data_IF_333090949061
#
_entry.id   IF_333090949061
#
_cell.length_a   1.000
_cell.length_b   1.000
_cell.length_c   1.000
_cell.angle_alpha   90.00
_cell.angle_beta   90.00
_cell.angle_gamma   90.00
#
_symmetry.space_group_name_H-M   'P 1'
#
loop_
_entity.id
_entity.type
_entity.pdbx_description
1 polymer ?
#
# COMPACT_ATOMS: atom_id res chain seq x y z
N UNK A 1 6.25 -34.27 -39.79
CA UNK A 1 5.14 -33.65 -39.25
C UNK A 1 5.34 -33.08 -37.66
N UNK A 2 5.58 -32.37 -38.26
CA UNK A 2 5.34 -31.02 -36.98
C UNK A 2 3.89 -30.69 -36.70
N UNK A 3 3.45 -30.87 -35.73
CA UNK A 3 1.94 -30.20 -35.12
C UNK A 3 2.38 -29.20 -33.96
N UNK A 4 1.55 -28.53 -33.99
CA UNK A 4 1.91 -26.80 -33.61
C UNK A 4 0.48 -26.94 -32.00
N UNK A 5 0.83 -27.80 -31.04
CA UNK A 5 -0.02 -27.58 -29.88
C UNK A 5 0.92 -27.29 -28.87
N UNK A 6 1.49 -26.26 -28.65
CA UNK A 6 0.78 -25.03 -27.85
C UNK A 6 1.41 -24.77 -26.43
N UNK A 7 2.68 -24.37 -26.13
CA UNK A 7 3.53 -24.43 -24.79
C UNK A 7 2.65 -23.37 -23.92
N UNK A 8 2.25 -24.18 -22.89
CA UNK A 8 1.02 -23.48 -21.36
C UNK A 8 1.64 -22.30 -21.04
N UNK A 9 2.31 -21.58 -21.48
CA UNK A 9 2.42 -20.23 -20.99
C UNK A 9 1.70 -19.39 -22.23
N UNK A 10 1.24 -19.82 -23.40
CA UNK A 10 0.10 -19.12 -24.08
C UNK A 10 -1.30 -19.73 -24.34
N UNK A 11 -1.41 -21.55 -23.44
CA UNK A 11 -2.74 -21.92 -23.67
C UNK A 11 -3.59 -21.55 -22.86
N UNK A 12 -3.33 -21.16 -21.22
CA UNK A 12 -4.15 -20.57 -20.45
C UNK A 12 -4.46 -18.82 -20.80
N UNK A 13 -3.72 -18.30 -21.16
CA UNK A 13 -3.85 -16.80 -21.56
C UNK A 13 -4.61 -16.64 -22.85
N UNK A 14 -5.22 -17.47 -23.44
CA UNK A 14 -5.85 -16.92 -24.69
C UNK A 14 -7.08 -17.96 -24.78
N UNK A 15 -7.49 -19.01 -23.27
CA UNK A 15 -8.25 -20.23 -23.99
C UNK A 15 -9.78 -19.39 -23.62
N UNK A 16 -9.93 -17.67 -23.36
CA UNK A 16 -11.04 -17.52 -23.11
C UNK A 16 -11.03 -15.78 -23.75
N UNK A 17 -9.97 -15.21 -24.34
CA UNK A 17 -10.33 -14.07 -25.22
C UNK A 17 -9.96 -14.31 -26.58
N UNK A 18 -11.18 -13.86 -26.86
CA UNK A 18 -11.29 -13.99 -28.53
C UNK A 18 -9.77 -12.74 -28.96
N UNK A 19 -9.48 -13.33 -29.55
CA UNK A 19 -7.56 -12.61 -30.20
C UNK A 19 -8.53 -11.44 -31.51
N UNK A 20 -10.06 -11.68 -31.50
CA UNK A 20 -10.33 -10.95 -33.10
C UNK A 20 -11.35 -10.36 -32.53
N UNK A 21 -11.51 -9.04 -31.37
CA UNK A 21 -12.12 -8.32 -31.06
C UNK A 21 -11.77 -6.93 -31.83
N UNK A 22 -12.36 -5.82 -32.73
CA UNK A 22 -12.15 -5.34 -33.16
C UNK A 22 -12.71 -4.15 -31.83
N UNK A 23 -12.01 -3.21 -31.36
CA UNK A 23 -12.03 -2.42 -29.88
C UNK A 23 -12.58 -0.87 -30.92
N UNK A 24 -12.64 -0.70 -32.24
CA UNK A 24 -13.38 -0.09 -32.88
C UNK A 24 -14.97 -0.46 -33.16
N UNK A 25 -14.90 -1.62 -34.14
CA UNK A 25 -16.39 -1.90 -33.80
C UNK A 25 -17.09 -2.04 -32.33
N UNK A 26 -16.51 -2.54 -31.26
CA UNK A 26 -16.99 -2.49 -29.97
C UNK A 26 -17.41 -1.31 -29.29
N UNK A 27 -16.67 0.32 -29.91
CA UNK A 27 -17.04 1.67 -29.85
C UNK A 27 -18.28 1.88 -30.43
N UNK A 28 -18.03 1.48 -31.32
CA UNK A 28 -19.31 1.79 -32.02
C UNK A 28 -20.66 0.58 -31.95
N UNK A 29 -20.16 -0.07 -31.38
CA UNK A 29 -21.67 -1.10 -31.01
C UNK A 29 -21.84 -0.43 -29.36
N UNK A 30 -21.48 0.34 -29.11
CA UNK A 30 -21.39 0.74 -27.87
C UNK A 30 -22.85 1.58 -27.50
N UNK A 31 -24.11 1.36 -26.49
CA UNK A 31 -25.01 1.66 -26.25
C UNK A 31 -26.36 1.26 -27.07
N UNK A 32 -25.78 -0.09 -28.24
CA UNK A 32 -26.61 -0.42 -28.94
C UNK A 32 -27.71 -1.64 -28.02
N UNK A 33 -29.03 -1.45 -28.90
CA UNK A 33 -30.27 -2.29 -27.77
C UNK A 33 -30.43 -3.25 -28.52
N UNK A 34 -30.84 -4.24 -27.48
CA UNK A 34 -31.25 -5.40 -28.57
C UNK A 34 -32.70 -4.89 -29.42
N UNK A 35 -33.18 -5.58 -29.90
CA UNK A 35 -35.09 -4.85 -30.19
C UNK A 35 -35.49 -5.44 -28.97
N UNK A 36 -36.89 -5.10 -28.18
CA UNK A 36 -37.90 -5.19 -27.32
C UNK A 36 -38.13 -7.03 -27.11
N UNK A 37 -38.37 -7.60 -26.20
CA UNK A 37 -39.24 -8.52 -26.33
C UNK A 37 -40.68 -8.84 -26.58
N UNK A 38 -40.93 -10.22 -27.46
CA UNK A 38 -42.36 -10.05 -27.98
C UNK A 38 -43.38 -9.44 -26.96
N UNK A 39 -43.15 -9.98 -25.13
CA UNK A 39 -43.98 -9.38 -24.35
C UNK A 39 -44.02 -7.81 -23.20
N UNK A 40 -43.48 -7.16 -24.82
CA UNK A 40 -42.80 -5.87 -24.25
C UNK A 40 -41.91 -5.71 -23.02
N UNK A 41 -40.96 -6.52 -22.82
CA UNK A 41 -39.59 -6.54 -21.85
C UNK A 41 -38.60 -5.69 -22.89
N UNK A 42 -37.81 -4.51 -22.35
CA UNK A 42 -37.38 -3.47 -22.80
C UNK A 42 -35.97 -4.22 -23.64
N UNK A 43 -35.54 -3.48 -24.44
CA UNK A 43 -34.11 -4.34 -25.06
C UNK A 43 -32.90 -4.47 -23.74
N UNK A 44 -31.82 -5.09 -23.91
CA UNK A 44 -30.74 -4.87 -23.70
C UNK A 44 -29.46 -5.10 -24.32
N UNK A 45 -28.05 -4.49 -23.71
CA UNK A 45 -27.01 -3.93 -24.33
C UNK A 45 -26.50 -5.35 -24.82
N UNK A 46 -26.22 -5.28 -26.17
CA UNK A 46 -25.74 -6.01 -27.08
C UNK A 46 -24.64 -6.57 -26.79
N UNK A 47 -24.06 -7.51 -26.70
CA UNK A 47 -22.27 -7.79 -26.56
C UNK A 47 -22.35 -9.32 -27.54
N UNK A 48 -20.72 -9.34 -27.97
CA UNK A 48 -20.32 -10.09 -29.17
C UNK A 48 -20.28 -11.73 -28.62
N UNK A 49 -20.19 -11.68 -27.46
CA UNK A 49 -20.15 -13.38 -26.76
C UNK A 49 -21.25 -13.99 -26.44
N UNK A 50 -22.01 -13.86 -27.34
CA UNK A 50 -23.71 -15.06 -26.87
C UNK A 50 -23.20 -16.16 -27.03
N UNK A 51 -23.95 -16.84 -25.90
CA UNK A 51 -24.22 -18.45 -25.58
C UNK A 51 -24.36 -19.02 -26.70
N UNK A 52 -25.34 -18.72 -27.47
CA UNK A 52 -25.60 -20.06 -28.40
C UNK A 52 -26.49 -19.34 -29.57
N UNK A 53 -25.76 -19.15 -30.80
CA UNK A 53 -26.21 -18.71 -32.08
C UNK A 53 -27.45 -19.22 -32.58
N UNK A 54 -27.79 -20.10 -31.83
CA UNK A 54 -29.37 -20.60 -32.48
C UNK A 54 -30.74 -20.84 -31.62
N UNK A 55 -29.98 -20.35 -30.88
CA UNK A 55 -31.21 -19.86 -29.25
C UNK A 55 -31.94 -18.76 -28.95
N UNK A 56 -32.25 -18.21 -30.54
CA UNK A 56 -32.85 -16.73 -30.41
C UNK A 56 -34.53 -17.26 -29.86
N UNK A 57 -34.75 -16.15 -28.83
CA UNK A 57 -36.07 -16.25 -28.39
C UNK A 57 -36.66 -14.83 -28.15
N UNK A 58 -37.41 -14.82 -29.42
CA UNK A 58 -37.60 -13.43 -29.19
C UNK A 58 -38.56 -12.69 -27.80
N UNK A 59 -39.36 -13.81 -26.60
CA UNK A 59 -39.38 -13.65 -25.32
C UNK A 59 -38.87 -13.37 -24.63
N UNK A 60 -37.05 -13.85 -25.00
CA UNK A 60 -36.27 -13.11 -23.90
C UNK A 60 -34.89 -12.57 -24.91
N UNK A 61 -34.53 -11.63 -25.04
CA UNK A 61 -33.59 -11.08 -26.21
C UNK A 61 -32.61 -11.05 -25.23
N UNK A 62 -32.13 -11.28 -24.02
CA UNK A 62 -30.53 -11.69 -22.72
C UNK A 62 -29.92 -12.59 -23.61
N UNK A 63 -30.70 -13.83 -23.61
CA UNK A 63 -30.27 -15.25 -24.23
C UNK A 63 -29.02 -15.05 -25.53
N UNK A 64 -29.87 -14.23 -26.27
CA UNK A 64 -29.08 -14.23 -27.36
C UNK A 64 -28.33 -12.76 -27.57
N UNK A 65 -28.44 -11.82 -27.24
CA UNK A 65 -28.17 -10.32 -27.26
C UNK A 65 -27.04 -10.04 -25.77
N UNK A 66 -27.65 -10.65 -24.87
CA UNK A 66 -26.39 -10.28 -23.10
C UNK A 66 -25.10 -10.87 -23.34
N UNK A 67 -24.61 -10.23 -22.41
CA UNK A 67 -23.28 -10.85 -22.41
C UNK A 67 -23.42 -12.00 -21.25
N UNK A 68 -23.02 -13.17 -22.25
CA UNK A 68 -22.51 -14.34 -21.41
C UNK A 68 -21.53 -14.24 -20.37
N UNK A 69 -20.29 -14.13 -20.79
CA UNK A 69 -19.27 -13.92 -19.76
C UNK A 69 -18.77 -12.82 -19.30
N UNK A 70 -19.24 -11.34 -20.50
CA UNK A 70 -18.53 -10.34 -20.52
C UNK A 70 -19.33 -9.27 -21.55
N UNK A 71 -19.22 -8.13 -21.06
CA UNK A 71 -20.22 -6.98 -21.73
C UNK A 71 -19.00 -6.76 -22.65
N UNK A 72 -19.63 -5.67 -23.48
CA UNK A 72 -18.85 -4.87 -24.24
C UNK A 72 -18.17 -3.60 -23.10
N UNK A 73 -16.75 -3.70 -23.00
CA UNK A 73 -16.44 -2.90 -22.74
C UNK A 73 -16.57 -1.37 -22.27
N UNK A 74 -16.97 -0.67 -23.37
CA UNK A 74 -17.80 0.58 -23.21
C UNK A 74 -18.89 0.58 -23.02
N UNK A 75 -19.81 -0.34 -23.26
CA UNK A 75 -21.12 -0.80 -22.12
C UNK A 75 -21.13 -0.79 -20.81
N UNK A 76 -19.82 -1.36 -20.10
CA UNK A 76 -19.37 -1.93 -19.18
C UNK A 76 -18.99 -0.39 -18.35
N UNK A 77 -18.29 0.19 -18.86
CA UNK A 77 -17.65 1.76 -18.23
C UNK A 77 -18.77 3.08 -18.64
N UNK A 78 -19.78 2.91 -19.28
CA UNK A 78 -20.70 4.20 -19.29
C UNK A 78 -21.77 3.93 -18.59
N UNK A 79 -21.78 2.49 -17.69
CA UNK A 79 -22.78 2.15 -17.23
C UNK A 79 -22.36 2.09 -15.56
N UNK A 80 -21.19 2.36 -15.54
CA UNK A 80 -20.88 2.01 -13.72
C UNK A 80 -19.62 3.42 -13.86
N UNK A 81 -20.31 4.01 -12.32
CA UNK A 81 -19.59 5.42 -11.61
C UNK A 81 -19.14 5.27 -10.55
N UNK A 82 -17.79 4.91 -10.92
CA UNK A 82 -16.55 5.19 -9.70
C UNK A 82 -15.93 6.56 -9.50
N UNK A 83 -16.89 7.29 -8.57
CA UNK A 83 -16.40 8.63 -8.06
C UNK A 83 -15.68 8.60 -6.53
N UNK A 84 -14.49 9.16 -6.78
CA UNK A 84 -13.95 9.13 -5.74
C UNK A 84 -13.05 10.81 -5.53
N UNK A 85 -12.56 11.18 -4.05
CA UNK A 85 -13.16 12.81 -4.07
C UNK A 85 -11.58 12.63 -3.03
N UNK A 86 -10.40 13.29 -2.68
CA UNK A 86 -9.64 12.82 -1.60
C UNK A 86 -8.97 14.09 -1.55
N UNK A 87 -9.16 14.63 -0.21
CA UNK A 87 -8.52 15.71 0.23
C UNK A 87 -7.70 15.94 0.95
N UNK A 88 -6.70 16.44 1.01
CA UNK A 88 -5.46 16.49 1.86
C UNK A 88 -4.68 18.14 2.30
N UNK A 89 -5.35 17.88 3.45
CA UNK A 89 -4.21 19.21 4.57
C UNK A 89 -3.37 18.95 4.64
N UNK A 90 -1.90 19.45 5.07
CA UNK A 90 -0.68 18.72 5.23
C UNK A 90 0.13 20.37 5.42
N UNK A 91 1.00 20.12 6.59
CA UNK A 91 2.44 21.14 6.54
C UNK A 91 2.99 21.04 8.16
N UNK A 92 3.48 22.04 8.53
CA UNK A 92 4.27 22.11 10.07
C UNK A 92 4.10 23.22 10.66
N UNK A 93 4.70 23.31 11.49
CA UNK A 93 4.43 24.43 12.40
C UNK A 93 6.15 24.50 13.07
N UNK A 94 6.92 25.16 13.26
CA UNK A 94 8.32 24.92 14.01
C UNK A 94 8.65 26.84 14.93
N UNK A 95 9.31 26.50 15.63
CA UNK A 95 9.97 27.46 16.30
C UNK A 95 11.43 27.22 16.51
N UNK A 96 12.51 27.68 16.23
CA UNK A 96 13.78 27.18 16.41
C UNK A 96 14.51 28.54 16.84
N UNK A 97 15.16 28.58 18.23
CA UNK A 97 16.57 29.27 18.99
C UNK A 97 17.56 28.85 18.82
N UNK A 98 18.19 29.95 18.60
CA UNK A 98 19.78 30.06 18.42
C UNK A 98 20.33 30.26 19.64
N UNK A 99 20.71 29.54 20.21
CA UNK A 99 21.32 29.68 21.62
C UNK A 99 22.63 30.19 21.46
N UNK A 100 23.14 30.40 20.75
CA UNK A 100 24.60 30.14 20.07
C UNK A 100 24.94 30.25 19.04
N UNK A 101 26.59 30.53 18.11
CA UNK A 101 26.23 30.40 16.97
C UNK A 101 26.29 28.76 16.25
N UNK A 102 27.36 28.09 17.51
CA UNK A 102 27.12 26.24 16.76
C UNK A 102 26.25 25.58 18.03
N UNK A 103 24.83 26.09 18.83
CA UNK A 103 23.70 25.37 19.35
C UNK A 103 22.85 25.99 18.65
N UNK A 104 21.51 24.91 18.75
CA UNK A 104 20.00 26.07 18.46
C UNK A 104 20.05 24.75 18.67
N UNK A 105 18.10 25.18 19.14
CA UNK A 105 16.89 23.98 19.55
C UNK A 105 16.03 24.68 18.75
N UNK A 106 15.13 22.96 18.09
CA UNK A 106 13.79 23.39 17.04
C UNK A 106 12.93 22.39 17.69
N UNK A 107 12.04 23.15 18.04
CA UNK A 107 10.27 22.38 18.15
C UNK A 107 9.56 22.38 17.15
N UNK A 108 8.84 21.47 17.04
CA UNK A 108 7.91 21.16 15.83
C UNK A 108 6.68 20.80 15.84
N UNK A 109 5.65 21.19 15.38
CA UNK A 109 4.30 20.10 15.67
C UNK A 109 4.35 20.20 13.28
N UNK A 110 4.45 18.64 13.06
CA UNK A 110 3.37 18.14 11.69
C UNK A 110 2.00 17.64 11.49
N UNK A 111 1.45 17.87 10.85
CA UNK A 111 0.00 17.30 10.67
C UNK A 111 0.09 17.13 9.19
N UNK A 112 -0.20 15.74 8.76
CA UNK A 112 -0.81 15.11 7.63
C UNK A 112 -2.05 14.88 7.33
N UNK A 113 -3.40 15.43 7.28
CA UNK A 113 -4.79 15.25 7.33
C UNK A 113 -4.82 14.84 6.03
N UNK A 114 -5.71 13.58 5.53
CA UNK A 114 -6.56 13.04 4.68
C UNK A 114 -7.56 12.73 4.48
N UNK A 115 -8.62 13.55 4.34
CA UNK A 115 -10.00 12.33 3.97
C UNK A 115 -10.41 12.04 2.89
N UNK A 116 -10.50 10.80 2.53
CA UNK A 116 -11.53 10.46 1.08
C UNK A 116 -12.98 10.40 1.03
N UNK A 117 -13.74 10.43 0.77
CA UNK A 117 -15.16 10.10 0.06
C UNK A 117 -15.00 9.47 -1.52
N UNK A 118 -15.87 7.69 -1.57
CA UNK A 118 -16.31 7.44 -2.70
C UNK A 118 -18.01 7.30 -2.76
N UNK A 119 -17.99 7.14 -4.09
CA UNK A 119 -19.43 6.82 -4.43
C UNK A 119 -19.29 5.68 -5.97
N UNK A 120 -19.71 4.83 -6.08
CA UNK A 120 -19.94 3.56 -6.65
C UNK A 120 -21.56 3.44 -7.06
N UNK A 121 -21.71 3.54 -8.32
CA UNK A 121 -23.17 3.17 -8.92
C UNK A 121 -23.06 2.55 -10.02
N UNK A 122 -23.72 1.49 -10.40
CA UNK A 122 -23.94 0.39 -11.74
C UNK A 122 -25.29 0.16 -11.93
N UNK A 123 -25.64 0.68 -13.28
CA UNK A 123 -26.77 0.84 -13.67
C UNK A 123 -27.72 -0.37 -13.73
N UNK A 124 -28.83 -0.68 -14.07
CA UNK A 124 -29.49 -1.44 -13.67
C UNK A 124 -29.49 -2.77 -15.39
N UNK A 125 -29.47 -1.61 -16.47
CA UNK A 125 -29.17 -1.78 -17.91
C UNK A 125 -27.77 -3.11 -17.70
N UNK A 126 -27.02 -3.12 -16.82
CA UNK A 126 -25.74 -4.01 -16.79
C UNK A 126 -26.35 -5.67 -16.52
N UNK A 127 -27.21 -5.17 -14.63
CA UNK A 127 -27.51 -6.37 -14.32
C UNK A 127 -28.88 -6.59 -15.48
N UNK A 128 -29.34 -6.43 -16.12
CA UNK A 128 -30.79 -6.71 -16.81
C UNK A 128 -29.85 -7.50 -18.15
N UNK A 129 -29.04 -6.98 -18.86
CA UNK A 129 -28.16 -7.42 -20.16
C UNK A 129 -26.88 -8.06 -19.94
N UNK A 130 -26.89 -8.87 -18.61
CA UNK A 130 -25.83 -9.87 -18.58
C UNK A 130 -26.14 -11.28 -17.98
N UNK A 131 -25.72 -12.44 -18.40
CA UNK A 131 -26.48 -13.58 -18.46
C UNK A 131 -25.50 -14.27 -17.24
N UNK A 132 -24.23 -14.99 -16.95
CA UNK A 132 -22.91 -15.07 -16.38
C UNK A 132 -22.44 -13.89 -15.90
N UNK A 133 -22.38 -12.84 -16.08
CA UNK A 133 -21.57 -11.78 -15.37
C UNK A 133 -21.57 -11.29 -14.53
N UNK A 134 -22.42 -12.26 -13.63
CA UNK A 134 -22.83 -11.89 -12.07
C UNK A 134 -22.91 -10.52 -11.57
N UNK A 135 -23.15 -9.34 -12.73
CA UNK A 135 -23.08 -8.17 -12.22
C UNK A 135 -24.37 -7.22 -11.87
N UNK A 136 -24.79 -7.18 -10.53
CA UNK A 136 -26.12 -6.42 -10.19
C UNK A 136 -25.71 -4.82 -10.05
N UNK A 137 -27.51 -4.32 -10.39
CA UNK A 137 -27.02 -2.61 -10.06
C UNK A 137 -27.00 -2.42 -8.71
N UNK A 138 -26.82 -1.47 -8.72
CA UNK A 138 -26.20 -1.14 -7.25
C UNK A 138 -25.46 0.19 -6.67
N UNK A 139 -25.26 0.63 -5.42
CA UNK A 139 -24.76 1.51 -4.83
C UNK A 139 -23.68 1.22 -3.52
N UNK A 140 -23.07 1.88 -3.85
CA UNK A 140 -21.72 2.33 -2.30
C UNK A 140 -21.35 3.05 -2.16
N UNK A 141 -21.29 3.69 -1.13
CA UNK A 141 -20.52 4.45 -0.55
C UNK A 141 -19.70 4.67 0.60
N UNK A 142 -18.58 5.70 0.88
CA UNK A 142 -17.60 5.44 1.88
C UNK A 142 -17.16 6.56 2.37
N UNK A 143 -16.70 6.98 3.48
CA UNK A 143 -15.62 7.78 3.68
C UNK A 143 -14.47 7.49 4.70
N UNK A 144 -13.09 7.75 4.20
CA UNK A 144 -12.08 7.34 4.83
C UNK A 144 -11.35 8.65 5.79
N UNK A 145 -10.56 8.41 6.78
CA UNK A 145 -10.05 9.68 7.25
C UNK A 145 -8.84 8.66 7.86
N UNK A 146 -7.65 9.64 7.39
CA UNK A 146 -6.56 9.39 7.90
C UNK A 146 -5.43 10.69 8.63
N UNK A 147 -5.26 10.68 9.31
CA UNK A 147 -4.25 11.37 10.48
C UNK A 147 -2.40 10.92 10.94
N UNK A 148 -2.16 11.86 10.37
CA UNK A 148 -0.54 11.65 11.12
C UNK A 148 0.39 12.74 11.65
N UNK A 149 -0.06 12.83 12.87
CA UNK A 149 0.48 13.66 13.84
C UNK A 149 1.83 13.79 14.76
N UNK A 150 2.76 14.59 13.93
CA UNK A 150 4.18 14.40 14.64
C UNK A 150 4.46 15.73 15.65
N UNK A 151 5.36 15.53 16.69
CA UNK A 151 5.74 16.57 17.27
C UNK A 151 7.55 16.21 17.91
N UNK A 152 7.85 16.93 17.50
CA UNK A 152 9.69 17.10 18.07
C UNK A 152 10.44 18.12 18.77
N UNK A 153 10.94 17.84 19.17
CA UNK A 153 12.05 18.61 20.23
C UNK A 153 13.22 18.00 19.62
N UNK A 154 14.25 18.77 18.85
CA UNK A 154 15.80 18.74 18.51
C UNK A 154 16.66 19.14 19.01
N UNK A 155 17.62 19.70 19.22
CA UNK A 155 18.93 20.05 19.78
C UNK A 155 19.95 19.72 18.84
N UNK A 156 20.41 21.13 17.92
CA UNK A 156 21.55 20.98 17.07
C UNK A 156 23.10 21.32 17.16
N UNK A 157 23.92 20.71 17.54
CA UNK A 157 25.52 21.48 17.04
C UNK A 157 26.39 21.47 15.87
N UNK A 158 26.50 22.25 15.81
CA UNK A 158 27.09 22.36 14.39
C UNK A 158 28.74 22.92 14.94
N UNK A 159 30.08 22.65 14.86
CA UNK A 159 30.87 23.05 15.35
C UNK A 159 31.94 22.56 14.19
N UNK A 160 32.65 23.61 13.69
CA UNK A 160 34.03 23.37 13.11
C UNK A 160 35.51 23.60 14.48
N UNK A 161 36.63 23.01 14.35
CA UNK A 161 37.84 23.14 14.98
C UNK A 161 38.98 22.70 14.13
N UNK A 162 39.84 23.43 13.59
CA UNK A 162 40.95 23.57 12.56
C UNK A 162 40.40 22.36 11.66
N UNK A 163 41.11 21.14 11.35
CA UNK A 163 40.90 20.46 10.54
C UNK A 163 39.62 19.26 10.82
N UNK A 164 38.78 19.72 12.03
CA UNK A 164 37.66 18.58 12.30
C UNK A 164 36.48 19.23 12.29
N UNK A 165 35.73 18.50 11.77
CA UNK A 165 33.80 19.12 12.15
C UNK A 165 33.03 18.02 12.34
N UNK A 166 32.17 18.98 13.35
CA UNK A 166 31.28 18.15 14.01
C UNK A 166 29.90 18.71 13.75
N UNK A 167 28.94 17.51 13.53
CA UNK A 167 27.45 17.84 13.47
C UNK A 167 26.45 17.14 13.99
N UNK A 168 25.89 17.35 14.87
CA UNK A 168 25.64 16.41 16.52
C UNK A 168 24.11 16.82 16.43
N UNK A 169 22.87 16.51 16.24
CA UNK A 169 21.59 16.40 16.60
C UNK A 169 21.07 15.38 17.39
N UNK A 170 20.84 15.52 18.25
CA UNK A 170 19.70 14.67 19.51
C UNK A 170 18.22 15.46 19.47
N UNK A 171 17.47 14.45 20.30
CA UNK A 171 16.18 15.03 20.24
C UNK A 171 15.02 13.90 20.59
N UNK A 172 13.64 14.15 20.41
CA UNK A 172 12.90 13.05 20.90
C UNK A 172 11.62 13.51 19.98
N UNK A 173 10.87 12.14 19.34
CA UNK A 173 9.74 12.76 18.51
C UNK A 173 8.46 11.70 19.24
N UNK A 174 7.50 12.12 19.18
CA UNK A 174 6.01 11.70 19.11
C UNK A 174 5.20 11.59 18.28
N UNK A 175 4.85 10.51 17.45
CA UNK A 175 4.12 10.04 15.99
C UNK A 175 2.75 9.39 16.99
N UNK A 176 1.43 10.23 16.39
CA UNK A 176 0.46 9.34 16.73
C UNK A 176 -0.01 9.40 15.10
N UNK A 177 -0.71 8.20 14.71
CA UNK A 177 -1.03 7.95 13.51
C UNK A 177 -2.73 7.76 13.68
N UNK A 178 -3.66 7.81 12.88
CA UNK A 178 -5.59 7.78 13.60
C UNK A 178 -5.97 6.90 11.89
N UNK A 179 -6.47 6.06 11.63
CA UNK A 179 -7.03 5.37 10.50
C UNK A 179 -8.59 5.50 10.86
N UNK A 180 -9.34 5.86 10.20
CA UNK A 180 -11.04 5.15 9.85
C UNK A 180 -11.80 5.71 8.91
N UNK A 181 -12.43 4.37 8.70
CA UNK A 181 -13.40 4.25 7.31
C UNK A 181 -14.69 3.27 7.65
N UNK A 182 -15.65 3.59 7.08
CA UNK A 182 -16.80 3.66 7.23
C UNK A 182 -16.91 3.38 5.26
N UNK A 183 -17.73 2.53 5.21
CA UNK A 183 -18.41 2.16 4.02
C UNK A 183 -20.10 1.46 4.13
N UNK A 184 -20.83 1.48 3.41
CA UNK A 184 -21.56 0.94 3.17
C UNK A 184 -22.26 0.76 1.59
N UNK A 185 -23.43 -0.10 0.88
CA UNK A 185 -23.61 -0.86 0.34
C UNK A 185 -24.83 -1.54 0.03
N UNK A 186 -25.84 -1.26 -1.18
CA UNK A 186 -27.00 -2.17 -0.93
C UNK A 186 -26.69 -3.85 -1.43
N UNK A 187 -27.46 -4.60 -1.23
CA UNK A 187 -27.39 -5.78 -0.82
C UNK A 187 -28.20 -6.26 -1.85
N UNK A 188 -28.38 -7.24 -3.09
CA UNK A 188 -29.14 -8.07 -4.12
C UNK A 188 -29.55 -7.59 -5.08
N UNK A 189 -29.32 -6.23 -5.29
CA UNK A 189 -29.64 -4.94 -6.49
C UNK A 189 -30.21 -3.91 -6.09
N UNK A 190 -30.98 -3.15 -6.69
CA UNK A 190 -31.73 -1.94 -6.63
C UNK A 190 -33.44 -2.62 -6.39
N UNK A 191 -34.26 -1.87 -6.03
CA UNK A 191 -35.84 -1.72 -6.04
C UNK A 191 -36.27 -1.23 -6.96
N UNK A 192 -35.99 -0.08 -6.97
CA UNK A 192 -36.77 0.75 -7.86
C UNK A 192 -34.97 1.43 -8.90
N UNK A 193 -35.47 1.00 -10.30
CA UNK A 193 -34.05 0.89 -11.22
C UNK A 193 -33.32 2.28 -10.99
N UNK A 194 -32.03 2.20 -11.05
CA UNK A 194 -31.36 3.16 -11.52
C UNK A 194 -31.58 4.70 -10.69
N UNK A 195 -32.11 4.54 -9.03
CA UNK A 195 -32.56 5.21 -8.08
C UNK A 195 -31.15 4.77 -6.95
N UNK A 196 -29.88 5.37 -7.29
CA UNK A 196 -28.74 5.51 -6.24
C UNK A 196 -29.11 5.90 -4.78
N UNK A 197 -29.67 4.62 -3.88
CA UNK A 197 -29.63 4.90 -2.63
C UNK A 197 -29.31 3.87 -1.55
N UNK A 198 -29.18 3.95 -0.72
CA UNK A 198 -28.90 2.71 0.34
C UNK A 198 -30.15 2.43 0.92
N UNK A 199 -30.90 3.31 1.04
CA UNK A 199 -32.11 2.49 1.09
C UNK A 199 -33.21 1.78 0.24
N UNK A 200 -32.84 2.07 -1.28
CA UNK A 200 -33.12 1.46 -2.02
C UNK A 200 -32.71 0.20 -2.49
N UNK A 201 -31.73 -0.98 -1.42
CA UNK A 201 -31.56 -1.95 -1.64
C UNK A 201 -32.79 -3.04 -1.62
N UNK A 202 -32.27 -4.12 -2.24
CA UNK A 202 -33.08 -5.20 -2.23
C UNK A 202 -33.16 -5.88 -0.92
N UNK A 203 -32.19 -6.31 -0.44
CA UNK A 203 -31.72 -6.74 1.25
C UNK A 203 -31.36 -6.01 2.04
N UNK A 204 -31.09 -6.35 3.39
CA UNK A 204 -30.39 -5.51 3.88
C UNK A 204 -29.01 -4.98 3.61
N UNK A 205 -28.87 -3.77 4.16
CA UNK A 205 -27.42 -3.32 3.57
C UNK A 205 -26.28 -3.94 3.96
N UNK A 206 -25.24 -3.65 3.01
CA UNK A 206 -23.91 -4.25 3.84
C UNK A 206 -22.67 -2.71 4.46
N UNK A 207 -22.32 -2.92 5.24
CA UNK A 207 -21.90 -2.05 5.76
C UNK A 207 -20.29 -2.46 6.73
N UNK A 208 -19.42 -1.64 6.87
CA UNK A 208 -18.43 -1.61 7.56
C UNK A 208 -17.73 -0.37 8.60
N UNK A 209 -17.51 -0.59 9.30
CA UNK A 209 -16.84 0.57 10.05
C UNK A 209 -15.33 0.25 11.05
N UNK A 210 -14.31 0.99 10.53
CA UNK A 210 -13.01 0.27 11.31
C UNK A 210 -12.07 1.57 11.36
N UNK A 211 -11.70 1.52 12.70
CA UNK A 211 -10.73 2.11 13.51
C UNK A 211 -9.61 1.88 13.74
N UNK A 212 -8.14 1.82 13.56
CA UNK A 212 -6.71 1.77 14.02
C UNK A 212 -6.36 2.88 14.20
N UNK A 213 -5.76 3.16 15.70
CA UNK A 213 -4.97 4.29 15.92
C UNK A 213 -3.75 3.64 16.71
N UNK A 214 -2.63 3.81 16.27
CA UNK A 214 -0.97 3.88 16.95
C UNK A 214 -0.26 5.21 17.44
N UNK A 215 0.73 4.53 18.26
CA UNK A 215 1.52 5.78 18.77
C UNK A 215 3.10 4.89 19.28
N UNK A 216 3.71 6.05 18.16
CA UNK A 216 5.27 6.03 18.71
C UNK A 216 5.74 7.03 19.52
N UNK A 217 6.36 6.92 20.33
CA UNK A 217 7.94 7.34 21.00
C UNK A 217 8.70 7.11 20.27
N UNK A 218 9.96 8.25 20.36
CA UNK A 218 11.56 8.00 20.09
C UNK A 218 12.29 8.99 20.97
N UNK A 219 13.18 7.93 21.42
CA UNK A 219 14.14 9.49 21.28
C UNK A 219 15.46 8.81 20.83
N UNK A 220 16.41 9.96 20.11
CA UNK A 220 17.50 9.37 18.75
C UNK A 220 19.06 10.43 19.58
N UNK A 221 19.54 10.06 19.12
CA UNK A 221 21.19 10.89 18.29
C UNK A 221 21.48 10.10 17.41
N UNK A 222 22.46 11.88 16.55
CA UNK A 222 22.97 11.27 15.38
C UNK A 222 24.32 11.87 15.63
N UNK A 223 25.43 11.44 15.16
CA UNK A 223 26.60 12.55 15.39
C UNK A 223 27.31 12.07 14.39
N UNK A 224 28.31 12.79 13.81
CA UNK A 224 29.10 13.40 12.30
C UNK A 224 30.03 13.53 12.56
N UNK A 225 31.57 13.42 12.74
CA UNK A 225 32.95 13.63 12.55
C UNK A 225 33.85 14.15 11.12
N UNK A 226 33.72 14.75 10.97
CA UNK A 226 34.66 15.16 9.36
C UNK A 226 35.98 15.16 9.93
N UNK A 227 36.80 14.82 8.90
CA UNK A 227 38.35 15.46 9.18
C UNK A 227 38.91 15.79 7.78
N UNK A 228 39.14 16.76 7.44
CA UNK A 228 39.63 17.64 6.30
C UNK A 228 38.84 17.62 4.91
N UNK A 229 37.59 17.81 5.32
CA UNK A 229 36.49 17.62 4.37
C UNK A 229 36.76 16.24 3.71
N UNK A 230 37.49 15.04 4.35
CA UNK A 230 37.76 13.83 3.50
C UNK A 230 37.44 12.61 4.31
N UNK A 231 37.78 12.43 5.13
CA UNK A 231 37.31 11.11 5.72
C UNK A 231 35.78 11.70 6.68
N UNK A 232 34.96 10.86 7.00
CA UNK A 232 34.15 11.50 8.00
C UNK A 232 33.28 9.94 8.51
N UNK A 233 32.95 10.11 9.79
CA UNK A 233 32.75 8.66 10.73
C UNK A 233 31.29 8.92 11.37
N UNK A 234 30.08 8.33 11.36
CA UNK A 234 29.16 8.46 11.70
C UNK A 234 28.37 7.85 12.05
N UNK A 235 27.32 7.94 13.38
CA UNK A 235 27.10 7.18 14.38
C UNK A 235 25.38 7.41 14.49
N UNK A 236 24.55 6.73 14.87
CA UNK A 236 23.28 6.93 15.00
C UNK A 236 23.03 5.99 16.61
N UNK A 237 22.27 6.62 17.45
CA UNK A 237 21.29 5.86 18.70
C UNK A 237 19.84 5.84 18.21
N UNK A 238 19.21 5.27 18.28
CA UNK A 238 18.16 5.42 18.40
C UNK A 238 17.07 4.75 18.99
N UNK A 239 15.81 4.57 20.49
CA UNK A 239 15.16 4.02 21.27
C UNK A 239 13.71 4.28 20.55
N UNK A 240 12.76 3.64 19.87
CA UNK A 240 11.71 3.82 19.95
C UNK A 240 10.55 2.83 20.47
N UNK A 241 9.53 3.41 21.23
CA UNK A 241 7.97 2.81 22.17
C UNK A 241 7.67 2.88 21.02
N UNK A 242 6.44 1.17 20.83
CA UNK A 242 5.36 1.20 20.12
C UNK A 242 4.24 0.78 21.02
N UNK A 243 3.31 1.53 20.66
CA UNK A 243 1.92 1.15 21.22
C UNK A 243 1.31 -0.19 20.24
N UNK A 244 1.95 -0.38 19.64
CA UNK A 244 1.26 -2.07 19.22
C UNK A 244 2.19 -3.41 19.85
N UNK A 245 3.22 -2.96 20.22
CA UNK A 245 3.67 -4.35 20.84
C UNK A 245 3.51 -4.29 22.59
N UNK A 246 3.74 -5.53 22.94
CA UNK A 246 3.22 -6.02 24.60
C UNK A 246 3.89 -4.72 25.19
N UNK A 247 2.83 -4.48 26.23
CA UNK A 247 2.91 -3.63 27.05
C UNK A 247 4.88 -3.42 27.73
N UNK A 248 5.32 -4.43 28.48
CA UNK A 248 6.27 -5.06 29.05
C UNK A 248 7.46 -5.01 27.86
N UNK A 249 7.30 -5.14 26.58
CA UNK A 249 8.21 -5.78 25.47
C UNK A 249 8.11 -4.42 24.19
N UNK A 250 7.94 -2.99 24.54
CA UNK A 250 7.60 -2.27 23.37
C UNK A 250 8.57 -1.63 23.09
N UNK A 251 9.90 -1.49 23.96
CA UNK A 251 10.81 -0.58 23.07
C UNK A 251 11.65 -0.92 22.43
N UNK A 252 12.34 -0.77 20.94
CA UNK A 252 13.22 -1.09 20.42
C UNK A 252 14.90 0.02 20.15
N UNK A 253 15.75 -0.34 20.73
CA UNK A 253 16.81 -0.24 20.34
C UNK A 253 17.91 -0.31 19.07
N UNK A 254 18.20 0.52 18.33
CA UNK A 254 18.48 0.73 17.19
C UNK A 254 19.99 1.31 16.94
N UNK A 255 20.82 0.88 16.58
CA UNK A 255 21.90 1.61 16.02
C UNK A 255 22.39 1.71 14.61
N UNK A 256 23.48 2.64 14.07
CA UNK A 256 24.05 2.35 12.84
C UNK A 256 25.12 3.45 12.88
N UNK A 257 26.71 2.83 12.10
CA UNK A 257 27.47 3.23 12.05
C UNK A 257 27.72 3.58 10.59
N UNK A 258 28.83 4.70 10.13
CA UNK A 258 29.25 5.08 8.70
C UNK A 258 30.52 5.49 9.09
N UNK A 259 31.66 5.09 7.61
CA UNK A 259 32.31 6.02 7.40
C UNK A 259 32.44 5.95 5.75
N UNK A 260 33.17 7.32 5.51
CA UNK A 260 33.23 7.68 3.99
C UNK A 260 34.62 8.25 4.06
N UNK A 261 35.01 8.21 2.98
CA UNK A 261 36.39 8.55 3.04
C UNK A 261 36.23 9.26 0.96
N UNK A 262 36.57 10.67 0.74
CA UNK A 262 36.79 11.71 -0.51
C UNK A 262 38.14 11.49 -0.49
N UNK A 263 38.50 10.15 -1.36
CA UNK A 263 40.19 9.80 -1.59
C UNK A 263 40.44 10.83 -3.05
N UNK A 264 39.46 11.51 -3.85
CA UNK A 264 39.72 12.14 -5.38
C UNK A 264 40.47 13.53 -4.50
N UNK A 265 40.71 13.87 -3.45
CA UNK A 265 41.49 15.26 -2.81
C UNK A 265 43.17 15.43 -3.05
N UNK A 266 43.24 14.04 -2.54
CA UNK A 266 44.92 13.10 -2.49
C UNK A 266 44.98 12.94 -3.96
N UNK A 267 44.37 12.35 -4.64
CA UNK A 267 45.03 12.11 -6.01
C UNK A 267 44.07 12.93 -7.22
N UNK A 268 43.94 14.26 -7.46
CA UNK A 268 44.20 15.38 -8.14
C UNK A 268 45.31 15.45 -8.77
N UNK A 269 46.33 15.15 -8.55
CA UNK A 269 47.93 15.69 -9.42
C UNK A 269 48.10 14.27 -10.36
N UNK A 270 48.15 13.13 -9.55
CA UNK A 270 48.00 11.94 -10.33
C UNK A 270 46.81 11.67 -11.30
N UNK A 271 45.66 11.97 -10.77
CA UNK A 271 44.92 11.33 -11.70
C UNK A 271 43.62 13.05 -11.53
N UNK A 272 43.91 14.09 -12.93
CA UNK A 272 43.80 14.76 -13.20
C UNK A 272 41.75 14.76 -13.90
N UNK A 273 41.94 13.68 -14.82
CA UNK A 273 41.02 13.11 -14.52
C UNK A 273 39.73 12.51 -13.95
N UNK A 274 40.04 12.40 -12.99
CA UNK A 274 39.52 12.60 -11.42
C UNK A 274 38.47 13.23 -10.94
N UNK A 275 37.26 13.73 -11.32
CA UNK A 275 36.95 14.53 -10.91
C UNK A 275 36.20 14.64 -9.22
N UNK A 276 35.97 13.51 -8.77
CA UNK A 276 35.86 12.79 -7.66
C UNK A 276 35.52 11.69 -7.10
N UNK A 277 36.07 10.78 -5.77
CA UNK A 277 35.95 9.61 -5.71
C UNK A 277 35.76 9.59 -4.29
N UNK A 278 34.58 8.88 -3.89
CA UNK A 278 34.28 8.40 -2.33
C UNK A 278 33.93 7.15 -2.44
N UNK A 279 34.61 6.44 -1.23
CA UNK A 279 34.04 5.32 -1.00
C UNK A 279 33.52 5.18 0.41
N UNK A 280 32.11 4.56 0.54
CA UNK A 280 31.53 4.24 1.77
C UNK A 280 31.22 3.36 2.53
N UNK A 281 31.03 2.72 3.32
CA UNK A 281 30.80 1.69 4.51
C UNK A 281 29.74 2.19 4.99
N UNK A 282 28.31 1.34 5.51
CA UNK A 282 27.92 1.55 6.20
C UNK A 282 27.38 -0.08 7.05
N UNK A 283 26.68 0.26 8.05
CA UNK A 283 26.20 -1.27 8.93
C UNK A 283 24.83 0.17 9.58
N UNK A 284 23.69 -0.50 9.52
CA UNK A 284 22.54 -0.04 10.30
C UNK A 284 21.26 -1.42 10.62
N UNK A 285 20.80 -0.53 11.88
CA UNK A 285 19.76 -1.24 11.94
C UNK A 285 18.55 -0.41 12.17
N UNK A 286 17.28 -0.91 11.50
CA UNK A 286 16.09 -0.59 11.30
C UNK A 286 14.82 -0.96 12.26
N UNK A 287 14.17 -0.67 13.42
CA UNK A 287 13.15 -1.18 13.95
C UNK A 287 11.89 -1.51 13.33
N UNK A 288 11.30 -2.51 13.54
CA UNK A 288 10.23 -3.06 12.78
C UNK A 288 9.15 -3.29 14.21
N UNK A 289 8.04 -3.03 14.43
CA UNK A 289 6.98 -3.53 15.09
C UNK A 289 4.97 -4.07 14.32
N UNK A 290 4.23 -4.92 14.99
CA UNK A 290 3.39 -5.32 14.59
C UNK A 290 2.29 -3.88 14.50
N UNK A 291 1.44 -4.44 13.55
CA UNK A 291 0.47 -3.26 13.18
C UNK A 291 -0.57 -3.15 14.31
N UNK A 292 -1.50 -2.81 14.51
CA UNK A 292 -2.63 -1.90 15.63
C UNK A 292 -3.00 -3.16 15.76
N UNK A 293 -3.71 -3.50 16.81
CA UNK A 293 -4.61 -4.24 17.79
C UNK A 293 -4.20 -5.93 16.89
N UNK A 294 -3.27 -6.49 16.61
CA UNK A 294 -2.41 -7.32 16.98
C UNK A 294 -2.47 -8.45 17.57
N UNK A 295 -2.65 -7.39 18.92
CA UNK A 295 -1.86 -8.91 19.93
C UNK A 295 -3.32 -9.83 20.73
N UNK A 296 -4.30 -8.79 20.47
CA UNK A 296 -5.66 -9.66 21.30
C UNK A 296 -6.12 -10.32 20.63
N UNK A 297 -7.12 -11.59 21.23
CA UNK A 297 -8.17 -12.04 20.73
C UNK A 297 -8.79 -11.50 20.31
N UNK A 298 -9.65 -11.26 19.31
CA UNK A 298 -10.80 -10.42 18.93
C UNK A 298 -12.26 -11.23 18.40
N UNK A 299 -13.49 -11.13 19.23
CA UNK A 299 -14.59 -11.35 18.45
C UNK A 299 -15.23 -10.73 17.70
N UNK A 300 -15.34 -10.75 16.60
CA UNK A 300 -16.19 -9.67 15.18
C UNK A 300 -17.61 -9.76 15.50
N UNK A 301 -18.39 -9.05 15.74
CA UNK A 301 -19.61 -9.06 15.48
C UNK A 301 -20.46 -8.80 14.14
N UNK A 302 -21.12 -10.09 13.71
CA UNK A 302 -21.68 -10.36 12.42
C UNK A 302 -23.15 -9.37 12.98
N UNK A 303 -23.03 -8.21 11.88
CA UNK A 303 -24.55 -7.53 11.75
C UNK A 303 -25.87 -8.02 11.45
N UNK A 304 -25.59 -9.36 10.36
CA UNK A 304 -26.64 -10.51 9.99
C UNK A 304 -27.74 -11.11 10.76
N UNK A 305 -28.18 -10.65 11.29
CA UNK A 305 -29.37 -10.98 12.53
C UNK A 305 -29.54 -12.43 12.11
N UNK A 306 -29.26 -13.73 12.78
CA UNK A 306 -29.66 -14.98 11.95
C UNK A 306 -31.68 -15.29 12.55
N UNK A 307 -31.94 -14.57 11.39
CA UNK A 307 -33.46 -14.72 11.65
C UNK A 307 -33.98 -15.90 11.07
N UNK A 308 -33.26 -16.99 10.93
CA UNK A 308 -33.73 -18.42 10.34
C UNK A 308 -34.05 -18.99 11.62
N UNK A 309 -33.90 -18.67 13.01
CA UNK A 309 -34.55 -19.00 14.47
C UNK A 309 -35.88 -19.20 14.69
N UNK A 310 -35.71 -17.36 15.03
CA UNK A 310 -37.28 -17.28 15.65
C UNK A 310 -37.25 -15.45 15.10
N UNK A 311 -38.40 -15.05 14.13
CA UNK A 311 -38.32 -13.59 14.02
C UNK A 311 -38.86 -13.05 15.17
N UNK A 312 -39.12 -13.23 16.62
CA UNK A 312 -39.06 -12.10 17.66
C UNK A 312 -37.79 -12.46 18.42
N UNK A 313 -37.08 -12.77 17.95
CA UNK A 313 -35.74 -12.37 18.97
C UNK A 313 -34.37 -12.33 18.06
N UNK A 314 -33.84 -10.82 17.82
CA UNK A 314 -32.59 -10.20 17.26
C UNK A 314 -31.53 -10.96 18.17
N UNK A 315 -30.95 -12.12 17.84
CA UNK A 315 -29.58 -12.18 18.26
C UNK A 315 -28.42 -11.84 17.40
N UNK A 316 -27.41 -10.97 17.92
CA UNK A 316 -26.40 -10.74 17.55
C UNK A 316 -25.41 -11.34 17.20
N UNK A 317 -24.76 -12.33 15.98
CA UNK A 317 -23.79 -13.70 16.15
C UNK A 317 -22.58 -13.11 16.42
N UNK A 318 -21.69 -13.86 16.88
CA UNK A 318 -20.59 -13.03 16.81
C UNK A 318 -19.41 -14.26 15.77
N UNK A 319 -18.76 -13.54 15.25
CA UNK A 319 -17.63 -14.47 14.51
C UNK A 319 -16.57 -15.24 15.63
N UNK A 320 -16.29 -16.41 15.23
CA UNK A 320 -14.54 -17.04 15.65
C UNK A 320 -13.25 -15.84 15.65
N UNK A 321 -12.14 -15.28 15.70
CA UNK A 321 -11.60 -14.44 15.39
C UNK A 321 -10.40 -16.06 14.38
N UNK A 322 -10.18 -15.17 13.11
CA UNK A 322 -9.62 -16.54 12.45
C UNK A 322 -7.75 -15.84 12.76
N UNK A 323 -7.64 -15.51 13.59
CA UNK A 323 -6.04 -15.22 13.59
C UNK A 323 -5.69 -14.76 15.07
N UNK A 324 -4.32 -15.15 15.73
CA UNK A 324 -3.97 -15.18 16.88
C UNK A 324 -2.30 -14.71 16.69
N UNK A 325 -1.84 -13.75 17.53
CA UNK A 325 -0.63 -14.00 17.98
C UNK A 325 -0.17 -15.37 18.57
N UNK A 326 1.33 -14.80 18.39
CA UNK A 326 2.20 -15.39 19.99
C UNK A 326 2.20 -14.98 21.11
N UNK A 327 2.52 -15.58 21.86
CA UNK A 327 2.17 -14.92 23.58
C UNK A 327 3.84 -14.36 23.73
N UNK A 328 4.61 -14.70 22.76
CA UNK A 328 6.11 -13.68 22.90
C UNK A 328 6.52 -13.19 21.31
N UNK A 329 5.66 -12.94 21.09
CA UNK A 329 5.59 -11.31 19.86
C UNK A 329 6.21 -10.42 20.36
N UNK A 330 7.38 -10.22 19.73
CA UNK A 330 8.30 -9.16 19.92
C UNK A 330 8.89 -8.20 18.58
N UNK A 331 8.92 -6.98 18.99
CA UNK A 331 9.63 -5.93 17.68
C UNK A 331 10.70 -6.45 17.25
N UNK A 332 10.95 -6.16 16.03
CA UNK A 332 12.02 -6.94 15.33
C UNK A 332 13.12 -6.17 15.02
N UNK A 333 14.49 -6.07 14.27
CA UNK A 333 15.42 -5.23 14.04
C UNK A 333 15.85 -5.53 12.57
N UNK A 334 16.00 -4.85 11.94
CA UNK A 334 16.19 -5.28 10.34
C UNK A 334 17.95 -4.74 9.81
N UNK A 335 18.60 -5.48 9.92
CA UNK A 335 20.31 -5.16 10.08
C UNK A 335 20.88 -5.16 8.40
N UNK A 336 21.21 -3.84 8.08
CA UNK A 336 21.65 -3.68 6.56
C UNK A 336 23.11 -3.51 6.59
N UNK A 337 24.30 -4.01 5.64
CA UNK A 337 25.67 -3.85 5.65
C UNK A 337 25.32 -3.41 4.22
N UNK A 338 26.00 -2.13 4.15
CA UNK A 338 26.92 -1.27 2.52
C UNK A 338 28.34 -0.99 2.40
N UNK A 339 28.46 -1.57 1.23
CA UNK A 339 29.96 -0.95 0.82
C UNK A 339 29.24 -0.12 -0.83
N UNK A 340 29.77 0.79 -1.17
CA UNK A 340 29.68 1.62 -1.84
C UNK A 340 30.82 2.57 -2.44
N UNK A 341 30.97 3.07 -3.72
CA UNK A 341 31.79 3.54 -4.81
C UNK A 341 31.06 4.47 -5.51
N UNK A 342 31.50 5.71 -5.29
CA UNK A 342 31.07 6.58 -6.51
C UNK A 342 32.11 7.72 -6.96
N UNK A 343 31.75 7.12 -8.36
CA UNK A 343 33.45 8.18 -9.12
C UNK A 343 32.87 8.58 -10.50
N UNK A 344 33.84 9.60 -10.33
CA UNK A 344 32.92 11.01 -11.07
C UNK A 344 34.32 11.14 -11.64
N UNK A 345 34.14 11.53 -12.99
CA UNK A 345 35.48 11.56 -14.08
C UNK A 345 34.72 13.00 -15.17
N UNK A 346 36.29 13.33 -15.72
CA UNK A 346 35.68 14.78 -16.78
C UNK A 346 35.49 15.41 -16.05
N UNK A 347 35.62 16.33 -15.66
CA UNK A 347 34.95 17.82 -14.39
C UNK A 347 33.34 17.15 -14.54
N UNK A 348 33.28 15.76 -13.91
CA UNK A 348 31.93 15.73 -13.79
C UNK A 348 30.88 15.29 -14.86
N UNK A 349 31.38 15.04 -15.93
CA UNK A 349 30.91 14.43 -17.38
C UNK A 349 30.44 13.23 -17.03
N UNK A 350 31.38 12.40 -16.72
CA UNK A 350 30.51 10.77 -16.75
C UNK A 350 31.16 10.31 -15.55
N UNK A 351 29.83 9.36 -14.43
CA UNK A 351 30.03 9.36 -13.43
C UNK A 351 29.74 7.75 -13.10
N UNK A 352 29.92 6.93 -12.70
CA UNK A 352 29.37 5.78 -11.76
C UNK A 352 29.15 5.63 -10.22
N UNK A 353 28.24 5.07 -9.49
CA UNK A 353 27.94 4.61 -8.23
C UNK A 353 27.83 3.40 -8.42
N UNK A 354 28.51 2.45 -7.76
CA UNK A 354 28.22 1.20 -7.59
C UNK A 354 27.89 0.71 -5.59
N UNK A 355 26.94 -0.17 -5.56
CA UNK A 355 26.53 -0.21 -4.00
C UNK A 355 26.42 -2.16 -4.04
N UNK A 356 27.20 -2.23 -3.37
CA UNK A 356 26.98 -4.11 -2.49
C UNK A 356 25.91 -3.72 -1.65
N UNK A 357 24.62 -4.30 -0.91
CA UNK A 357 24.14 -4.12 -0.07
C UNK A 357 23.81 -6.01 0.44
N UNK A 358 23.62 -6.20 2.09
CA UNK A 358 23.34 -7.29 2.26
C UNK A 358 22.28 -6.95 3.87
N UNK A 359 21.25 -7.21 3.72
CA UNK A 359 19.96 -6.72 4.74
C UNK A 359 19.28 -8.11 5.11
N UNK A 360 19.62 -8.31 6.15
CA UNK A 360 18.91 -9.35 7.35
C UNK A 360 17.97 -9.29 8.37
N UNK A 361 16.71 -9.39 8.10
CA UNK A 361 15.98 -8.96 9.48
C UNK A 361 15.32 -10.72 9.81
N UNK A 362 15.71 -10.52 10.71
CA UNK A 362 15.58 -11.58 11.87
C UNK A 362 14.53 -11.13 12.97
N UNK A 363 13.30 -12.35 13.00
CA UNK A 363 12.31 -12.35 14.02
C UNK A 363 11.20 -11.10 13.67
N UNK A 364 11.54 -10.97 11.91
CA UNK A 364 10.36 -10.26 11.75
C UNK A 364 8.84 -10.24 12.34
N UNK A 365 7.75 -9.77 12.59
CA UNK A 365 6.54 -10.41 12.62
C UNK A 365 5.83 -10.65 11.59
N UNK A 366 5.59 -11.80 11.30
CA UNK A 366 4.54 -12.27 9.53
C UNK A 366 3.17 -13.06 10.19
N UNK A 367 2.41 -12.60 9.54
CA UNK A 367 1.07 -13.84 9.70
C UNK A 367 1.27 -14.64 8.98
N UNK A 368 1.43 -16.23 9.29
CA UNK A 368 1.20 -17.45 8.52
C UNK A 368 0.26 -18.25 8.65
N UNK A 369 -0.11 -18.84 7.50
CA UNK A 369 -1.02 -19.88 7.32
C UNK A 369 -1.20 -20.75 8.30
N UNK A 370 -2.29 -21.22 9.35
CA UNK A 370 -2.23 -22.78 9.93
C UNK A 370 -3.34 -23.47 9.70
N UNK A 371 -3.30 -24.60 10.29
CA UNK A 371 -4.37 -25.56 9.93
C UNK A 371 -5.96 -25.23 10.89
N UNK A 372 -6.74 -24.62 9.97
CA UNK A 372 -8.13 -24.85 10.67
C UNK A 372 -8.25 -25.83 11.64
N UNK A 373 -7.43 -26.69 12.11
CA UNK A 373 -7.47 -27.81 12.92
C UNK A 373 -7.23 -26.88 14.36
N UNK A 374 -6.44 -26.56 14.28
CA UNK A 374 -5.76 -25.49 15.69
C UNK A 374 -7.06 -24.68 16.31
N UNK A 375 -8.52 -24.27 15.50
CA UNK A 375 -9.31 -23.31 15.64
C UNK A 375 -8.90 -21.92 15.28
N UNK A 376 -7.72 -21.90 14.68
CA UNK A 376 -7.63 -20.64 13.58
C UNK A 376 -7.16 -20.72 12.09
N UNK A 377 -7.04 -19.73 11.54
CA UNK A 377 -6.35 -20.04 10.22
C UNK A 377 -5.39 -19.09 9.94
N UNK A 378 -4.72 -18.20 10.92
CA UNK A 378 -3.10 -17.59 11.05
C UNK A 378 -3.11 -17.07 12.29
N UNK A 379 -1.80 -17.36 12.31
CA UNK A 379 -0.89 -17.09 13.18
C UNK A 379 0.19 -15.92 13.45
N UNK A 380 0.20 -14.83 13.94
CA UNK A 380 1.55 -13.95 14.03
C UNK A 380 2.67 -14.19 14.85
N UNK A 381 3.68 -14.63 14.19
CA UNK A 381 4.36 -14.72 14.85
C UNK A 381 5.74 -13.82 14.54
N UNK A 382 7.06 -13.97 15.43
CA UNK A 382 8.44 -14.06 14.59
C UNK A 382 9.04 -14.47 13.84
N UNK A 383 8.74 -14.31 12.71
CA UNK A 383 9.49 -15.37 11.68
C UNK A 383 10.85 -15.41 11.97
N UNK A 384 11.73 -16.66 11.19
CA UNK A 384 13.54 -16.93 11.20
C UNK A 384 13.85 -15.26 10.09
N UNK A 385 15.02 -15.63 9.75
CA UNK A 385 15.81 -14.89 9.24
C UNK A 385 15.60 -14.77 7.49
N UNK A 386 15.09 -13.10 7.14
CA UNK A 386 15.40 -13.13 5.92
C UNK A 386 16.02 -12.16 5.27
N UNK A 387 16.76 -12.93 4.46
CA UNK A 387 17.83 -12.33 4.01
C UNK A 387 17.52 -11.53 2.25
N UNK A 388 18.71 -10.79 2.47
CA UNK A 388 18.09 -9.85 0.67
C UNK A 388 19.94 -9.13 0.76
N UNK A 389 20.16 -9.88 -0.38
CA UNK A 389 21.69 -9.31 -1.30
C UNK A 389 21.64 -8.47 -2.32
N UNK A 390 22.42 -7.94 -3.25
CA UNK A 390 22.56 -7.35 -4.47
C UNK A 390 23.50 -6.33 -4.35
N UNK A 391 23.50 -6.19 -6.03
CA UNK A 391 24.44 -4.75 -6.16
C UNK A 391 23.82 -4.08 -6.85
N UNK A 392 23.59 -2.59 -6.89
CA UNK A 392 22.89 -1.30 -7.84
C UNK A 392 24.17 -0.67 -8.28
N UNK A 393 24.07 -0.75 -9.65
CA UNK A 393 24.82 0.39 -10.26
C UNK A 393 24.21 1.32 -11.05
N UNK A 394 24.46 2.17 -10.75
CA UNK A 394 24.15 3.56 -11.54
C UNK A 394 25.53 4.32 -12.44
N UNK A 395 25.16 4.76 -13.45
CA UNK A 395 26.15 5.52 -14.78
C UNK A 395 25.59 6.64 -14.97
N UNK A 396 25.73 7.37 -15.65
CA UNK A 396 25.38 8.61 -16.42
C UNK A 396 26.83 9.56 -17.20
N UNK A 397 26.51 9.85 -18.31
CA UNK A 397 26.97 10.18 -19.02
C UNK A 397 26.83 12.01 -19.35
N UNK A 398 27.19 13.05 -19.76
CA UNK A 398 26.92 14.35 -20.37
C UNK A 398 27.74 14.53 -21.83
N UNK A 399 27.58 14.07 -22.52
CA UNK A 399 28.12 13.61 -23.92
C UNK A 399 28.23 15.30 -24.64
N UNK A 400 27.12 16.28 -24.33
CA UNK A 400 27.72 17.90 -24.73
C UNK A 400 27.75 18.41 -23.46
#
# INVERSE_FOLDING_TARGET
NNDRYGNASSGGFNQWFHRNIDMGIMREMAGVLSPPGATGTPGVLAAWNHSNPGNYNPNNPVNFYGGNYHYNPFNYFNNREDITRRDRLFGDISLTYKINSDFRIRAAYRKSLVTGWYENKVNYILERSGRQTGTRAGYATGESFFADDRYELIGTFNKKVNDLSFDIIGGGEIVNISDKNITANTRDGLYIPDFFALSNSIAAIQYSNQRNNEKRRAIFTRGSIGWRNMLFADITLRNDWYSTLPANDNNIFVKSFGASFVFSDLTKQALPWLSYGKFRATWGEVPQAVGPYSLAVTYGVNGDQWAAVNPATNYVTQTTPNGIAAANIKGATQTTKELGLDLRFLKSRVGVSATYFHASTVNSPISITVSGTSGYNSKTINAGEITRRGMEVQAFAKPV
#
